data_IF_535497407442
#
_entry.id   IF_535497407442
#
_cell.length_a   1.000
_cell.length_b   1.000
_cell.length_c   1.000
_cell.angle_alpha   90.00
_cell.angle_beta   90.00
_cell.angle_gamma   90.00
#
_symmetry.space_group_name_H-M   'P 1'
#
loop_
_entity.id
_entity.type
_entity.pdbx_description
1 polymer ?
#
# COMPACT_ATOMS: atom_id res chain seq x y z
N UNK A 1 10.20 -8.95 -8.15
CA UNK A 1 11.16 -10.23 -7.96
C UNK A 1 12.80 -9.71 -8.67
N UNK A 2 12.30 -9.11 -9.96
CA UNK A 2 13.98 -8.61 -10.35
C UNK A 2 14.58 -7.46 -9.80
N UNK A 3 14.43 -6.79 -8.69
CA UNK A 3 15.22 -5.80 -7.91
C UNK A 3 16.08 -6.05 -6.95
N UNK A 4 15.94 -7.63 -6.69
CA UNK A 4 16.53 -8.32 -6.21
C UNK A 4 18.01 -8.99 -6.88
N UNK A 5 17.97 -9.28 -8.05
CA UNK A 5 18.36 -9.63 -9.11
C UNK A 5 19.54 -8.75 -9.38
N UNK A 6 19.23 -7.20 -9.42
CA UNK A 6 19.75 -6.21 -9.78
C UNK A 6 20.57 -5.82 -8.57
N UNK A 7 20.09 -5.93 -7.28
CA UNK A 7 21.07 -5.96 -6.32
C UNK A 7 22.21 -6.97 -6.14
N UNK A 8 22.36 -7.88 -6.59
CA UNK A 8 23.03 -8.92 -6.71
C UNK A 8 24.18 -9.00 -7.33
N UNK A 9 23.52 -8.31 -9.24
CA UNK A 9 24.25 -8.06 -9.84
C UNK A 9 25.53 -6.75 -9.34
N UNK A 10 24.68 -6.10 -8.73
CA UNK A 10 25.07 -4.55 -8.45
C UNK A 10 26.27 -4.70 -6.99
N UNK A 11 26.41 -5.50 -5.84
CA UNK A 11 26.98 -5.67 -5.20
C UNK A 11 28.77 -6.66 -5.74
N UNK A 12 27.78 -7.32 -6.97
CA UNK A 12 29.05 -8.11 -7.30
C UNK A 12 30.11 -7.31 -8.37
N UNK A 13 29.34 -6.37 -8.68
CA UNK A 13 30.12 -5.54 -9.77
C UNK A 13 31.27 -4.19 -9.44
N UNK A 14 30.04 -3.61 -8.60
CA UNK A 14 30.27 -2.30 -7.76
C UNK A 14 31.32 -2.44 -6.47
N UNK A 15 30.91 -3.90 -5.87
CA UNK A 15 31.85 -3.60 -4.32
C UNK A 15 32.40 -5.26 -4.30
N UNK A 16 32.54 -5.80 -5.21
CA UNK A 16 33.18 -7.44 -5.77
C UNK A 16 32.65 -8.35 -4.37
N UNK A 17 31.70 -7.98 -4.04
CA UNK A 17 30.70 -8.83 -3.23
C UNK A 17 29.56 -9.96 -3.85
N UNK A 18 30.00 -10.86 -2.94
CA UNK A 18 28.82 -11.89 -3.16
C UNK A 18 27.78 -12.11 -2.46
N UNK A 19 26.55 -11.86 -2.90
CA UNK A 19 25.69 -11.69 -1.82
C UNK A 19 24.38 -13.00 -2.24
N UNK A 20 24.04 -13.88 -1.24
CA UNK A 20 23.11 -14.61 -1.68
C UNK A 20 21.58 -14.10 -1.74
N UNK A 21 21.02 -14.64 -2.94
CA UNK A 21 19.72 -14.46 -2.54
C UNK A 21 18.66 -15.38 -2.18
N UNK A 22 18.07 -14.77 -0.89
CA UNK A 22 17.02 -15.84 0.16
C UNK A 22 15.78 -15.67 -0.32
N UNK A 23 15.15 -14.83 -1.09
CA UNK A 23 14.14 -14.31 -1.14
C UNK A 23 12.93 -13.51 -0.30
N UNK A 24 12.18 -12.75 -0.60
CA UNK A 24 11.80 -11.79 0.67
C UNK A 24 11.28 -12.06 1.77
N UNK A 25 11.47 -11.35 2.32
CA UNK A 25 11.00 -11.32 4.00
C UNK A 25 9.35 -11.51 3.86
N UNK A 26 8.44 -10.74 3.50
CA UNK A 26 7.00 -10.45 3.08
C UNK A 26 6.58 -11.48 2.93
N UNK A 27 6.56 -12.21 2.14
CA UNK A 27 6.54 -13.80 1.73
C UNK A 27 6.50 -14.79 2.86
N UNK A 28 7.71 -14.72 3.90
CA UNK A 28 7.43 -15.59 4.93
C UNK A 28 6.51 -15.03 6.14
N UNK A 29 6.65 -13.83 6.01
CA UNK A 29 5.59 -13.03 6.98
C UNK A 29 4.11 -12.98 6.76
N UNK A 30 3.42 -13.34 5.26
CA UNK A 30 2.24 -13.45 4.94
C UNK A 30 2.02 -14.80 4.69
N UNK A 31 2.81 -15.93 4.41
CA UNK A 31 2.20 -17.11 4.72
C UNK A 31 2.20 -17.35 6.36
N UNK A 32 3.13 -17.04 7.45
CA UNK A 32 2.56 -17.39 8.58
C UNK A 32 2.02 -16.32 8.89
N UNK A 33 1.17 -15.67 8.83
CA UNK A 33 -0.33 -14.73 8.98
C UNK A 33 -1.69 -15.57 8.19
N UNK A 34 -1.22 -16.30 7.73
CA UNK A 34 -2.14 -16.57 6.57
C UNK A 34 -3.55 -17.27 7.10
N UNK A 35 -3.33 -17.48 8.63
CA UNK A 35 -4.02 -19.17 9.07
C UNK A 35 -5.20 -18.47 9.86
N UNK A 36 -4.92 -17.64 10.85
CA UNK A 36 -5.69 -17.31 11.91
C UNK A 36 -7.03 -16.97 12.18
N UNK A 37 -7.24 -16.02 11.34
CA UNK A 37 -7.57 -14.52 11.58
C UNK A 37 -9.14 -13.87 10.29
N UNK A 38 -9.15 -14.88 9.08
CA UNK A 38 -9.89 -14.71 8.41
C UNK A 38 -11.30 -15.03 8.68
N UNK A 39 -11.90 -16.20 9.17
CA UNK A 39 -13.26 -16.27 9.38
C UNK A 39 -13.91 -15.46 9.85
N UNK A 40 -13.99 -14.54 10.84
CA UNK A 40 -15.00 -13.91 11.60
C UNK A 40 -14.86 -11.95 10.44
N UNK A 41 -13.77 -12.58 10.32
CA UNK A 41 -13.83 -10.70 9.17
C UNK A 41 -14.73 -11.14 8.06
N UNK A 42 -14.11 -12.27 7.26
CA UNK A 42 -15.34 -12.32 6.43
C UNK A 42 -16.70 -12.65 6.33
N UNK A 43 -17.46 -12.98 7.50
CA UNK A 43 -18.87 -13.04 7.52
C UNK A 43 -19.21 -11.40 7.72
N UNK A 44 -18.17 -10.56 7.82
CA UNK A 44 -18.58 -8.81 7.87
C UNK A 44 -18.18 -8.08 6.67
N UNK A 45 -17.43 -8.58 5.96
CA UNK A 45 -16.93 -7.74 4.30
C UNK A 45 -17.31 -8.36 3.76
N UNK A 46 -19.05 -7.81 2.76
CA UNK A 46 -18.89 -8.24 1.45
C UNK A 46 -17.69 -8.07 0.41
N UNK A 47 -17.38 -9.33 -0.15
CA UNK A 47 -15.76 -9.16 -1.24
C UNK A 47 -16.18 -8.29 -1.94
N UNK A 48 -17.65 -8.15 -2.79
CA UNK A 48 -18.04 -7.67 -4.01
C UNK A 48 -18.23 -6.28 -3.59
N UNK A 49 -18.25 -5.64 -2.33
CA UNK A 49 -18.57 -3.94 -2.62
C UNK A 49 -17.78 -3.27 -1.35
N UNK A 50 -16.53 -3.80 -1.20
CA UNK A 50 -15.25 -3.25 -0.17
C UNK A 50 -14.29 -2.54 -0.51
N UNK A 51 -13.52 -1.34 -0.36
CA UNK A 51 -12.84 -0.93 -0.69
C UNK A 51 -11.92 -0.58 0.49
N UNK A 52 -10.57 -1.00 0.44
CA UNK A 52 -9.58 -0.46 1.46
C UNK A 52 -8.87 0.61 1.69
N UNK A 53 -8.46 1.47 2.41
CA UNK A 53 -7.94 2.16 2.56
C UNK A 53 -6.68 2.15 3.71
N UNK A 54 -5.91 2.26 2.95
CA UNK A 54 -4.09 1.84 3.46
C UNK A 54 -3.15 3.28 3.58
N UNK A 55 -4.06 3.84 4.67
CA UNK A 55 -3.45 5.56 4.32
C UNK A 55 -2.03 5.96 4.77
N UNK A 56 -1.18 4.43 5.37
CA UNK A 56 0.42 4.35 5.76
C UNK A 56 0.31 4.32 7.42
N UNK A 57 1.56 4.54 7.83
CA UNK A 57 2.32 3.98 9.09
C UNK A 57 2.38 4.96 10.13
N UNK A 58 2.69 6.13 9.75
CA UNK A 58 2.91 7.72 9.90
C UNK A 58 2.35 8.42 9.94
N UNK A 59 2.03 9.50 11.08
CA UNK A 59 0.97 10.61 11.24
C UNK A 59 1.28 11.42 10.26
N UNK A 60 2.49 11.56 9.49
CA UNK A 60 2.61 12.80 8.41
C UNK A 60 1.86 12.26 7.12
N UNK A 61 1.63 10.85 7.04
CA UNK A 61 1.47 10.27 5.73
C UNK A 61 -0.46 9.91 6.32
N UNK A 62 -0.48 9.68 7.45
CA UNK A 62 -2.35 9.56 7.44
C UNK A 62 -2.64 11.11 7.28
N UNK A 63 -2.08 12.05 8.05
CA UNK A 63 -2.83 13.28 8.19
C UNK A 63 -2.48 14.37 6.37
N UNK A 64 -1.81 13.59 5.44
CA UNK A 64 -1.62 14.50 4.28
C UNK A 64 -2.72 13.30 3.21
N UNK A 65 -2.85 12.28 3.52
CA UNK A 65 -3.41 11.37 2.81
C UNK A 65 -4.82 10.94 2.50
N UNK A 66 -4.61 10.58 4.17
CA UNK A 66 -6.31 10.27 4.98
C UNK A 66 -7.44 10.77 4.14
N UNK A 67 -7.18 12.20 4.39
CA UNK A 67 -8.18 13.44 3.56
C UNK A 67 -8.91 13.16 2.46
N UNK A 68 -7.57 12.73 1.78
CA UNK A 68 -7.67 12.48 0.26
C UNK A 68 -8.17 11.32 -0.60
N UNK A 69 -7.95 10.24 0.27
CA UNK A 69 -8.56 9.00 -0.02
C UNK A 69 -10.32 8.96 0.48
N UNK A 70 -10.64 9.70 1.09
CA UNK A 70 -11.73 9.67 1.90
C UNK A 70 -13.02 11.11 1.12
N UNK A 71 -11.88 11.54 0.45
CA UNK A 71 -13.01 12.88 -0.48
C UNK A 71 -13.72 12.14 -1.59
N UNK A 72 -12.92 10.12 -1.71
CA UNK A 72 -14.00 9.47 -2.86
C UNK A 72 -15.00 8.70 -2.53
N UNK A 73 -15.54 8.57 -1.06
CA UNK A 73 -16.35 8.20 -0.37
C UNK A 73 -17.71 8.13 -0.67
N UNK A 74 -17.72 9.70 -1.01
CA UNK A 74 -19.24 10.23 -1.42
C UNK A 74 -19.65 10.19 -2.56
N UNK A 75 -18.86 9.56 -3.63
CA UNK A 75 -18.70 9.40 -5.11
C UNK A 75 -19.44 7.83 -4.97
N UNK A 76 -19.05 6.74 -4.42
CA UNK A 76 -19.28 5.17 -4.47
C UNK A 76 -19.81 4.65 -3.18
N UNK A 77 -21.29 5.19 -3.43
CA UNK A 77 -21.99 4.95 -2.67
C UNK A 77 -22.71 3.52 -2.27
N UNK A 78 -22.62 2.88 -3.53
CA UNK A 78 -22.53 1.30 -3.66
C UNK A 78 -21.51 0.45 -2.69
N UNK A 79 -20.21 0.97 -2.21
CA UNK A 79 -19.17 0.30 -1.62
C UNK A 79 -19.00 1.00 -0.24
N UNK A 80 -18.89 -0.29 0.29
CA UNK A 80 -18.35 -0.08 1.76
C UNK A 80 -17.07 0.08 1.89
N UNK A 81 -16.24 0.84 2.88
CA UNK A 81 -14.93 1.77 2.38
C UNK A 81 -14.63 1.84 4.32
N UNK A 82 -13.21 0.98 4.56
CA UNK A 82 -12.45 0.64 5.62
C UNK A 82 -11.31 0.44 5.81
N UNK A 83 -11.29 1.52 6.70
CA UNK A 83 -9.53 1.67 6.98
C UNK A 83 -8.73 0.36 7.58
N UNK A 84 -7.87 0.30 7.22
CA UNK A 84 -6.85 -0.61 7.46
C UNK A 84 -6.10 0.41 8.41
N UNK A 85 -5.78 0.00 9.74
CA UNK A 85 -5.07 1.12 10.81
C UNK A 85 -3.98 0.26 11.17
N UNK A 86 -2.77 1.16 10.51
CA UNK A 86 -1.42 0.38 10.94
C UNK A 86 -1.54 -0.03 12.75
N UNK A 87 -0.97 -1.27 13.09
CA UNK A 87 -0.36 -1.33 14.16
C UNK A 87 0.55 -0.55 14.92
N UNK A 88 1.11 0.22 14.46
CA UNK A 88 1.88 0.95 15.35
C UNK A 88 1.18 2.19 15.50
N UNK A 89 0.06 2.93 14.68
CA UNK A 89 -0.99 3.83 15.36
C UNK A 89 -1.77 3.96 16.29
N UNK A 90 -2.22 4.85 17.14
CA UNK A 90 -3.72 4.75 17.50
C UNK A 90 -4.93 4.84 17.00
N UNK A 91 -5.98 4.23 17.86
CA UNK A 91 -7.56 4.18 16.64
C UNK A 91 -7.74 5.75 16.61
N UNK A 92 -7.65 6.23 17.58
CA UNK A 92 -7.53 8.19 17.64
C UNK A 92 -7.32 8.90 16.30
N UNK A 93 -6.19 8.44 15.81
CA UNK A 93 -5.57 8.83 15.03
C UNK A 93 -6.60 8.98 13.38
N UNK A 94 -7.22 7.82 13.11
CA UNK A 94 -8.21 7.51 12.27
C UNK A 94 -9.86 8.52 12.83
N UNK A 95 -9.93 8.39 13.56
CA UNK A 95 -11.30 8.58 13.77
C UNK A 95 -11.70 10.19 13.92
N UNK A 96 -10.74 10.89 14.08
CA UNK A 96 -10.90 12.16 13.63
C UNK A 96 -11.05 12.76 12.46
N UNK A 97 -10.91 11.66 11.24
CA UNK A 97 -11.44 11.77 9.80
C UNK A 97 -12.25 11.37 9.76
N UNK A 98 -13.23 10.51 10.40
CA UNK A 98 -14.23 10.11 10.02
C UNK A 98 -15.36 10.13 10.58
N UNK A 99 -15.39 10.98 11.30
CA UNK A 99 -16.39 11.71 12.44
C UNK A 99 -17.92 11.98 11.63
N UNK A 100 -17.90 12.29 11.01
CA UNK A 100 -19.27 12.19 9.12
C UNK A 100 -19.51 11.79 8.53
N UNK A 101 -18.38 9.93 8.39
CA UNK A 101 -18.04 9.33 7.41
C UNK A 101 -18.64 7.82 7.55
N UNK A 102 -19.44 7.65 6.54
CA UNK A 102 -19.62 5.97 7.01
C UNK A 102 -18.86 4.72 6.61
N UNK A 103 -17.83 4.95 7.11
CA UNK A 103 -16.20 4.54 7.22
C UNK A 103 -16.44 3.91 8.34
N UNK A 104 -15.85 1.91 8.45
CA UNK A 104 -15.50 1.37 9.62
C UNK A 104 -13.58 1.71 9.83
N UNK A 105 -13.14 1.53 10.70
CA UNK A 105 -11.75 1.01 10.95
C UNK A 105 -11.37 0.01 11.64
N UNK A 106 -10.60 -0.71 10.87
CA UNK A 106 -9.98 -2.30 11.60
C UNK A 106 -8.52 -1.93 11.62
N UNK A 107 -8.40 -2.22 12.68
CA UNK A 107 -6.62 -2.30 13.18
C UNK A 107 -6.34 -3.48 13.00
N UNK A 108 -5.04 -3.88 13.07
CA UNK A 108 -4.52 -5.18 13.26
C UNK A 108 -4.76 -5.99 12.51
N UNK A 109 -5.25 -6.14 11.15
CA UNK A 109 -6.39 -6.85 10.50
C UNK A 109 -6.02 -7.10 8.75
N UNK A 110 -4.66 -5.93 8.55
CA UNK A 110 -4.29 -5.47 7.09
C UNK A 110 -4.93 -7.03 6.34
N UNK A 111 -4.07 -7.75 6.16
CA UNK A 111 -3.78 -9.17 5.62
C UNK A 111 -5.01 -10.04 5.41
N UNK A 112 -6.21 -9.68 6.65
CA UNK A 112 -7.50 -10.53 6.35
C UNK A 112 -8.26 -9.30 5.81
N UNK A 113 -8.16 -8.15 5.64
CA UNK A 113 -9.09 -7.18 4.83
C UNK A 113 -8.48 -6.86 3.55
N UNK A 114 -7.33 -7.27 3.00
CA UNK A 114 -6.70 -7.77 1.60
C UNK A 114 -7.20 -8.81 1.23
N UNK A 115 -7.55 -9.97 1.75
CA UNK A 115 -8.01 -11.25 1.34
C UNK A 115 -9.46 -10.72 1.17
N UNK A 116 -10.59 -10.34 1.47
CA UNK A 116 -12.14 -9.93 1.05
C UNK A 116 -12.13 -8.70 0.45
N UNK A 117 -11.47 -7.66 0.25
CA UNK A 117 -11.91 -6.56 -0.13
C UNK A 117 -11.82 -6.63 -1.92
N UNK A 118 -12.74 -6.00 -2.53
CA UNK A 118 -12.28 -5.56 -3.89
C UNK A 118 -11.29 -5.37 -4.39
N UNK A 119 -11.08 -3.58 -4.05
CA UNK A 119 -10.18 -2.70 -4.35
C UNK A 119 -9.49 -2.23 -3.20
N UNK A 120 -7.95 -1.54 -3.54
CA UNK A 120 -7.53 -0.64 -2.11
C UNK A 120 -6.73 0.62 -2.91
N UNK A 121 -7.12 1.27 -2.00
CA UNK A 121 -6.86 2.93 -1.95
C UNK A 121 -5.29 3.02 -0.78
N UNK A 122 -3.56 3.15 -1.90
CA UNK A 122 -3.07 2.56 -0.56
C UNK A 122 -2.15 3.61 -1.14
N UNK A 123 -1.28 4.07 0.39
CA UNK A 123 -0.27 4.70 0.20
C UNK A 123 0.84 4.30 -0.06
N UNK A 124 1.98 5.13 -1.35
CA UNK A 124 3.30 4.58 -1.30
C UNK A 124 4.29 3.89 -0.20
N UNK A 125 4.41 2.62 -0.45
CA UNK A 125 5.30 1.76 0.56
C UNK A 125 4.93 0.69 0.55
N UNK A 126 5.63 -0.21 1.79
CA UNK A 126 5.38 -1.74 1.76
C UNK A 126 3.84 -2.14 1.59
N UNK A 127 2.92 -1.48 1.77
CA UNK A 127 1.78 -1.14 1.74
C UNK A 127 1.28 -2.11 0.20
N UNK A 128 2.08 -1.07 -0.64
CA UNK A 128 1.82 -1.40 -2.18
C UNK A 128 2.12 -3.19 -2.48
N UNK A 129 3.34 -3.32 -1.82
CA UNK A 129 3.89 -5.31 -2.15
C UNK A 129 2.81 -5.60 -1.55
N UNK A 130 2.25 -5.47 -0.12
CA UNK A 130 1.53 -6.13 0.52
C UNK A 130 -0.10 -6.21 -0.36
N UNK A 131 -0.34 -5.52 -0.85
CA UNK A 131 -1.48 -5.41 -1.55
C UNK A 131 -1.20 -6.14 -2.54
N UNK A 132 -0.22 -6.01 -3.75
CA UNK A 132 0.05 -6.88 -4.98
C UNK A 132 0.10 -8.30 -4.68
N UNK A 133 0.73 -8.76 -3.37
CA UNK A 133 0.64 -10.04 -3.47
C UNK A 133 -0.28 -10.78 -3.16
N UNK A 134 -1.23 -10.09 -2.25
CA UNK A 134 -2.24 -10.24 -2.18
C UNK A 134 -3.61 -10.48 -3.38
N UNK A 135 -2.73 -9.99 -4.86
CA UNK A 135 -3.86 -9.67 -6.07
C UNK A 135 -4.72 -8.98 -5.84
N UNK A 136 -4.51 -7.77 -4.95
CA UNK A 136 -5.91 -6.75 -5.20
C UNK A 136 -5.76 -5.73 -6.04
N UNK A 137 -5.97 -5.18 -6.85
CA UNK A 137 -6.53 -4.20 -7.59
C UNK A 137 -6.02 -2.87 -6.67
N UNK A 138 -5.25 -1.95 -6.96
CA UNK A 138 -5.44 -0.95 -6.14
C UNK A 138 -4.97 0.20 -6.83
N UNK A 139 -5.10 1.18 -6.15
CA UNK A 139 -4.47 2.78 -6.40
C UNK A 139 -3.67 3.56 -5.86
N UNK A 140 -2.76 3.29 -5.70
CA UNK A 140 -1.59 4.16 -5.39
C UNK A 140 -1.05 5.35 -5.07
N UNK A 141 -1.49 6.44 -3.99
CA UNK A 141 -1.42 7.82 -3.83
C UNK A 141 -0.27 8.34 -3.01
N UNK A 142 0.70 9.27 -3.45
CA UNK A 142 1.46 9.38 -2.76
C UNK A 142 1.70 11.04 -2.80
N UNK A 143 2.07 11.59 -2.25
CA UNK A 143 2.06 13.50 -1.50
C UNK A 143 3.56 13.63 -0.87
N UNK A 144 4.97 14.12 -1.79
CA UNK A 144 5.75 14.76 -1.49
C UNK A 144 5.87 15.71 -0.64
N UNK A 145 6.85 16.32 -0.14
CA UNK A 145 7.16 18.07 -0.07
C UNK A 145 7.61 18.85 -0.79
N UNK A 146 7.35 20.16 -1.23
CA UNK A 146 8.02 20.71 -2.41
C UNK A 146 9.77 20.36 -2.66
N UNK A 147 10.13 20.64 -1.20
CA UNK A 147 11.77 20.56 -0.70
C UNK A 147 12.11 19.13 -1.16
N UNK A 148 11.76 18.11 -1.01
CA UNK A 148 11.58 16.64 -1.49
C UNK A 148 11.66 16.51 -3.29
N UNK A 149 10.96 16.79 -3.75
CA UNK A 149 10.67 16.75 -4.78
C UNK A 149 11.76 17.79 -5.48
N UNK A 150 12.33 18.71 -5.16
CA UNK A 150 12.87 19.47 -5.38
C UNK A 150 14.40 18.95 -5.58
N UNK A 151 14.79 18.43 -4.69
CA UNK A 151 16.09 17.49 -4.32
C UNK A 151 15.89 16.34 -5.23
N UNK A 152 14.72 15.78 -5.72
CA UNK A 152 14.58 14.21 -6.53
C UNK A 152 15.11 14.69 -7.89
N UNK A 153 14.25 15.96 -8.12
CA UNK A 153 14.72 15.91 -9.77
C UNK A 153 15.88 16.67 -9.75
N UNK A 154 16.52 17.77 -9.08
CA UNK A 154 18.33 17.40 -9.11
C UNK A 154 18.73 16.13 -9.22
N UNK A 155 18.93 15.34 -8.09
CA UNK A 155 19.30 14.26 -7.60
C UNK A 155 19.18 12.69 -8.94
N UNK A 156 17.62 12.69 -9.61
CA UNK A 156 17.46 11.78 -10.41
C UNK A 156 17.76 12.27 -11.78
N UNK A 157 18.60 11.43 -12.38
CA UNK A 157 19.03 12.14 -13.79
C UNK A 157 18.00 11.50 -14.82
N UNK A 158 16.31 10.98 -14.42
CA UNK A 158 15.51 10.65 -15.18
C UNK A 158 14.47 10.68 -14.25
N UNK A 159 13.52 11.58 -14.59
CA UNK A 159 12.24 11.72 -13.91
C UNK A 159 11.04 11.50 -13.86
N UNK A 160 10.99 10.38 -14.72
CA UNK A 160 9.60 10.07 -15.81
C UNK A 160 8.70 9.77 -14.50
N UNK A 161 9.21 9.51 -12.71
CA UNK A 161 7.96 8.83 -12.07
C UNK A 161 8.75 10.18 -10.72
N UNK A 162 9.33 11.49 -11.05
CA UNK A 162 8.83 12.82 -10.10
C UNK A 162 7.81 13.06 -10.15
N UNK A 163 6.55 13.50 -9.28
CA UNK A 163 5.34 13.70 -9.59
C UNK A 163 5.04 14.55 -7.87
N UNK A 164 5.29 15.57 -7.70
CA UNK A 164 5.14 16.23 -6.78
C UNK A 164 3.88 15.47 -5.43
N UNK A 165 2.94 15.08 -6.21
CA UNK A 165 1.59 14.39 -5.83
C UNK A 165 1.03 13.84 -7.65
N UNK A 166 0.54 12.73 -6.75
CA UNK A 166 -0.31 11.71 -7.62
C UNK A 166 -1.01 11.12 -7.34
N UNK A 167 -1.61 9.94 -8.47
CA UNK A 167 -2.31 9.25 -8.05
C UNK A 167 -1.81 8.18 -9.20
N UNK A 168 -1.35 6.75 -8.86
CA UNK A 168 -1.25 5.51 -10.17
C UNK A 168 -2.24 4.79 -9.69
N UNK A 169 -2.72 4.40 -11.04
CA UNK A 169 -3.67 3.39 -11.38
C UNK A 169 -3.05 1.80 -11.50
N UNK A 170 -3.19 0.91 -10.73
CA UNK A 170 -2.74 -0.46 -10.94
C UNK A 170 -3.34 -1.31 -11.20
N UNK A 171 -3.84 -1.51 -12.60
CA UNK A 171 -5.73 -2.35 -12.76
C UNK A 171 -4.58 -3.61 -12.96
N UNK A 172 -3.66 -4.19 -13.67
CA UNK A 172 -2.85 -5.34 -13.99
C UNK A 172 -1.17 -5.68 -13.79
N UNK A 173 -1.20 -6.22 -12.86
CA UNK A 173 0.13 -6.59 -12.53
C UNK A 173 0.34 -7.74 -13.53
N UNK A 174 -0.56 -8.69 -14.11
CA UNK A 174 0.25 -9.59 -15.16
C UNK A 174 0.93 -9.04 -16.44
N UNK A 175 0.56 -7.61 -16.66
CA UNK A 175 1.29 -7.20 -18.00
C UNK A 175 2.67 -6.16 -16.90
N UNK A 176 2.84 -5.88 -16.18
CA UNK A 176 4.23 -5.87 -15.34
C UNK A 176 4.96 -6.94 -15.45
N UNK A 177 5.53 -6.84 -16.50
CA UNK A 177 6.99 -7.90 -16.32
C UNK A 177 7.23 -7.25 -15.09
N UNK A 178 8.14 -8.70 -14.32
CA UNK A 178 8.85 -8.36 -12.64
C UNK A 178 10.62 -7.54 -13.62
N UNK A 179 10.70 -7.29 -14.67
CA UNK A 179 11.67 -6.40 -15.27
C UNK A 179 11.73 -4.69 -14.57
N UNK A 180 10.37 -4.17 -14.61
CA UNK A 180 10.11 -2.97 -14.22
C UNK A 180 9.98 -2.26 -12.82
N UNK A 181 9.60 -3.16 -12.02
CA UNK A 181 9.51 -3.10 -10.62
C UNK A 181 10.99 -3.14 -9.46
#
# INVERSE_FOLDING_TARGET
MNTIFHEKKFYKEKHNFDVSFVGHPLMDEISKRNIEDTSKLSQKISKDKTILLLPGSRDQEIKKLLPIMLSVVSEFKDYKFIIGGAPSQKLSVYQNYVKERNVEIVQNKTYGLLKNCTAAIVTSGTATLETALFKVPQIVCYKSTWTTYLIGKILIKNPIYLKFSGVLSVNDFSELSISEI
#
